data_IF_517942901928
#
_entry.id   IF_517942901928
#
_cell.length_a   1.000
_cell.length_b   1.000
_cell.length_c   1.000
_cell.angle_alpha   90.00
_cell.angle_beta   90.00
_cell.angle_gamma   90.00
#
_symmetry.space_group_name_H-M   'P 1'
#
loop_
_entity.id
_entity.type
_entity.pdbx_description
1 polymer ?
#
# COMPACT_ATOMS: atom_id res chain seq x y z
N UNK A 1 11.00 -11.02 1.11
CA UNK A 1 10.10 -10.07 0.97
C UNK A 1 10.22 -8.94 0.87
N UNK A 2 10.10 -8.24 -0.83
CA UNK A 2 10.34 -7.44 -1.71
C UNK A 2 9.25 -6.24 -1.62
N UNK A 3 8.15 -6.48 -1.79
CA UNK A 3 7.32 -5.55 -1.53
C UNK A 3 7.71 -4.52 -0.19
N UNK A 4 7.62 -4.69 1.03
CA UNK A 4 8.16 -4.09 2.33
C UNK A 4 9.49 -3.07 1.61
N UNK A 5 9.93 -3.66 0.90
CA UNK A 5 11.62 -2.90 0.85
C UNK A 5 11.51 -2.00 -0.51
N UNK A 6 10.31 -2.63 -1.50
CA UNK A 6 9.95 -1.34 -2.50
C UNK A 6 8.48 -0.40 -2.25
N UNK A 7 8.30 -0.51 -1.19
CA UNK A 7 7.62 0.80 -0.47
C UNK A 7 7.92 1.85 0.31
N UNK A 8 9.29 1.13 1.09
CA UNK A 8 10.19 2.14 1.59
C UNK A 8 11.20 3.03 0.69
N UNK A 9 11.13 2.25 -0.29
CA UNK A 9 12.26 2.91 -1.48
C UNK A 9 11.17 3.93 -1.93
N UNK A 10 10.12 3.64 -2.07
CA UNK A 10 9.14 4.69 -3.34
C UNK A 10 8.97 5.63 -1.76
N UNK A 11 8.74 5.66 -0.82
CA UNK A 11 8.65 6.63 0.39
C UNK A 11 10.08 7.78 0.35
N UNK A 12 11.18 7.24 0.33
CA UNK A 12 12.42 7.83 0.26
C UNK A 12 12.55 8.76 -0.87
N UNK A 13 12.02 8.23 -1.95
CA UNK A 13 12.36 8.69 -3.34
C UNK A 13 10.73 10.26 -3.33
N UNK A 14 9.44 9.67 -2.79
CA UNK A 14 9.01 10.61 -2.68
C UNK A 14 9.41 12.04 -1.76
N UNK A 15 10.15 11.61 -0.90
CA UNK A 15 10.78 12.74 0.23
C UNK A 15 11.75 13.58 -0.39
N UNK A 16 12.15 13.12 -1.29
CA UNK A 16 12.71 13.45 -2.20
C UNK A 16 12.86 14.76 -3.39
N UNK A 17 11.40 14.48 -3.80
CA UNK A 17 10.50 15.29 -4.46
C UNK A 17 11.03 13.87 -6.32
N UNK A 18 11.25 13.08 -5.99
CA UNK A 18 11.53 11.52 -7.10
C UNK A 18 9.88 11.34 -7.47
N UNK A 19 9.07 11.68 -7.87
CA UNK A 19 7.99 11.27 -7.92
C UNK A 19 7.69 9.93 -9.26
N UNK A 20 8.61 10.13 -10.07
CA UNK A 20 8.63 8.93 -11.61
C UNK A 20 9.55 8.06 -10.83
N UNK A 21 10.49 8.14 -9.91
CA UNK A 21 11.31 6.96 -9.53
C UNK A 21 10.22 6.51 -8.49
N UNK A 22 9.46 6.90 -7.73
CA UNK A 22 8.79 6.30 -6.61
C UNK A 22 8.46 5.26 -7.52
N UNK A 23 7.50 5.60 -8.54
CA UNK A 23 6.19 4.84 -9.40
C UNK A 23 7.36 3.76 -9.82
N UNK A 24 8.58 3.82 -10.46
CA UNK A 24 9.30 3.14 -10.49
C UNK A 24 9.31 1.98 -9.52
N UNK A 25 9.61 2.21 -8.59
CA UNK A 25 10.04 1.43 -7.07
C UNK A 25 8.70 0.89 -6.97
N UNK A 26 7.71 1.21 -6.99
CA UNK A 26 6.70 0.37 -6.32
C UNK A 26 6.23 -0.67 -7.36
N UNK A 27 6.85 -0.82 -8.73
CA UNK A 27 6.25 -2.31 -9.31
C UNK A 27 6.27 -3.75 -8.70
N UNK A 28 7.53 -3.66 -7.96
CA UNK A 28 7.52 -4.83 -7.22
C UNK A 28 6.24 -5.12 -5.92
N UNK A 29 5.65 -3.91 -5.71
CA UNK A 29 4.55 -4.06 -4.81
C UNK A 29 3.31 -4.65 -5.25
N UNK A 30 3.09 -4.23 -6.78
CA UNK A 30 2.05 -4.76 -7.63
C UNK A 30 1.89 -6.09 -7.53
N UNK A 31 3.02 -6.87 -8.07
CA UNK A 31 3.09 -8.46 -7.76
C UNK A 31 2.92 -8.98 -6.53
N UNK A 32 2.87 -8.23 -5.53
CA UNK A 32 2.71 -9.04 -4.60
C UNK A 32 0.83 -9.71 -4.28
N UNK A 33 0.88 -11.19 -4.52
CA UNK A 33 -0.22 -11.75 -4.20
C UNK A 33 -1.16 -11.25 -2.48
N UNK A 34 -2.52 -11.03 -2.86
CA UNK A 34 -3.58 -10.34 -1.94
C UNK A 34 -3.13 -11.60 -0.48
N UNK A 35 -2.27 -12.50 -0.82
CA UNK A 35 -2.68 -13.32 0.16
C UNK A 35 -1.45 -13.50 0.74
N UNK A 36 -0.23 -12.77 0.30
CA UNK A 36 1.05 -12.35 1.10
C UNK A 36 1.24 -10.74 1.31
N UNK A 37 -0.16 -10.20 1.39
CA UNK A 37 0.00 -8.83 1.91
C UNK A 37 -0.47 -8.72 3.44
N UNK A 38 0.88 -8.86 3.74
CA UNK A 38 1.26 -8.80 5.53
C UNK A 38 0.82 -7.68 6.27
N UNK A 39 0.03 -7.18 7.53
CA UNK A 39 -0.32 -6.13 8.15
C UNK A 39 1.27 -5.12 7.94
N UNK A 40 1.85 -5.72 7.85
CA UNK A 40 3.46 -4.57 8.07
C UNK A 40 4.13 -4.40 6.37
N UNK A 41 3.14 -5.15 5.36
CA UNK A 41 3.29 -4.17 4.13
C UNK A 41 2.54 -3.28 4.15
N UNK A 42 0.75 -3.54 4.72
CA UNK A 42 0.30 -2.15 4.91
C UNK A 42 0.35 -0.92 4.94
N UNK A 43 0.71 -1.05 6.37
CA UNK A 43 1.84 -0.04 6.98
C UNK A 43 2.46 0.93 6.39
N UNK A 44 3.57 0.01 5.69
CA UNK A 44 3.93 0.67 4.69
C UNK A 44 4.13 1.54 3.34
N UNK A 45 2.89 0.35 2.92
CA UNK A 45 1.90 1.18 2.08
C UNK A 45 1.56 2.62 2.03
N UNK A 46 0.78 2.21 3.60
CA UNK A 46 0.26 3.76 3.91
C UNK A 46 0.94 5.23 4.06
N UNK A 47 2.31 4.65 4.40
CA UNK A 47 3.24 6.04 4.55
C UNK A 47 3.25 6.33 2.84
N UNK A 48 3.64 5.19 2.21
CA UNK A 48 3.99 5.86 0.63
C UNK A 48 2.44 7.06 0.57
N UNK A 49 1.31 6.64 0.47
CA UNK A 49 0.40 7.30 0.42
C UNK A 49 0.02 8.82 0.99
N UNK A 50 0.22 8.47 2.38
CA UNK A 50 0.68 9.69 3.14
C UNK A 50 1.75 10.86 2.27
N UNK A 51 3.01 10.46 1.70
CA UNK A 51 3.59 11.45 0.82
C UNK A 51 3.16 11.48 -0.18
N UNK A 52 2.11 11.22 -1.42
CA UNK A 52 1.93 11.15 -2.23
C UNK A 52 1.07 12.70 -1.81
N UNK A 53 0.23 12.74 -0.62
CA UNK A 53 -0.63 13.63 -0.27
C UNK A 53 0.25 15.06 -0.06
N UNK A 54 1.28 15.22 0.01
CA UNK A 54 2.38 16.30 0.11
C UNK A 54 2.10 17.56 -0.67
N UNK A 55 2.26 19.07 -0.20
CA UNK A 55 1.62 19.70 -0.76
C UNK A 55 2.66 19.56 -2.65
N UNK A 56 3.10 19.45 -2.48
CA UNK A 56 4.33 19.55 -3.94
C UNK A 56 3.59 18.50 -5.14
N UNK A 57 2.96 17.47 -4.62
CA UNK A 57 2.65 16.76 -5.32
C UNK A 57 0.92 16.97 -5.38
N UNK A 58 0.27 17.95 -5.03
CA UNK A 58 -1.22 18.22 -5.23
C UNK A 58 -1.43 18.93 -6.74
N UNK A 59 -2.42 18.45 -7.38
CA UNK A 59 -2.46 18.33 -8.66
C UNK A 59 -1.73 17.35 -9.90
N UNK A 60 -0.92 16.45 -9.61
CA UNK A 60 -0.18 15.11 -10.54
C UNK A 60 -1.00 14.63 -10.51
N UNK A 61 -1.09 14.20 -11.48
CA UNK A 61 -1.81 13.01 -12.15
C UNK A 61 -1.17 11.83 -12.05
N UNK A 62 0.10 11.59 -11.97
CA UNK A 62 0.89 10.35 -11.52
C UNK A 62 0.55 10.11 -10.00
N UNK A 63 0.39 11.22 -9.20
CA UNK A 63 0.33 11.17 -8.06
C UNK A 63 -0.98 10.38 -6.97
N UNK A 64 -2.02 10.92 -8.19
CA UNK A 64 -3.29 10.81 -8.32
C UNK A 64 -3.57 9.29 -8.21
N UNK A 65 -3.08 9.03 -9.45
CA UNK A 65 -3.27 7.53 -9.82
C UNK A 65 -2.34 6.66 -8.93
N UNK A 66 -1.25 6.67 -8.64
CA UNK A 66 -0.66 5.87 -7.53
C UNK A 66 -1.47 6.24 -6.47
N UNK A 67 -1.96 7.22 -6.56
CA UNK A 67 -2.95 7.35 -4.73
C UNK A 67 -4.02 6.00 -5.30
N UNK A 68 -4.51 6.18 -5.79
CA UNK A 68 -5.79 5.30 -6.19
C UNK A 68 -5.38 3.56 -6.35
N UNK A 69 -4.31 3.30 -6.65
CA UNK A 69 -3.66 2.28 -7.00
C UNK A 69 -3.22 1.64 -5.78
N UNK A 70 -2.96 2.24 -4.68
CA UNK A 70 -2.66 2.18 -3.52
C UNK A 70 -3.87 1.45 -2.66
N UNK A 71 -5.28 2.91 -3.01
CA UNK A 71 -6.42 2.45 -2.42
C UNK A 71 -6.93 1.23 -2.58
N UNK A 72 -7.21 0.22 -4.42
CA UNK A 72 -6.96 -0.60 -4.66
C UNK A 72 -6.66 -2.03 -3.69
N UNK A 73 -5.28 -1.67 -4.30
CA UNK A 73 -4.27 -2.64 -3.18
C UNK A 73 -4.18 -3.03 -1.97
N UNK A 74 -4.84 -1.48 -0.52
CA UNK A 74 -4.79 -2.02 0.64
C UNK A 74 -6.69 -2.50 0.51
N UNK A 75 -7.65 -1.88 -0.08
CA UNK A 75 -9.14 -2.26 0.02
C UNK A 75 -9.29 -3.15 -0.38
N UNK A 76 -8.49 -4.86 -1.00
CA UNK A 76 -8.67 -5.88 -1.67
C UNK A 76 -8.40 -6.47 -0.38
N UNK A 77 -7.01 -6.39 0.15
CA UNK A 77 -6.33 -6.79 1.55
C UNK A 77 -7.38 -6.79 2.88
N UNK A 78 -7.81 -6.00 3.34
CA UNK A 78 -8.83 -6.15 4.24
C UNK A 78 -9.79 -7.04 4.35
N UNK A 79 -10.35 -7.39 2.99
CA UNK A 79 -11.04 -8.26 2.71
C UNK A 79 -10.64 -9.73 3.01
N UNK A 80 -9.77 -10.21 2.94
CA UNK A 80 -8.78 -11.39 2.95
C UNK A 80 -8.40 -11.53 4.48
N UNK A 81 -8.03 -10.09 5.06
CA UNK A 81 -7.74 -10.57 6.59
C UNK A 81 -9.06 -10.65 7.67
N UNK A 82 -9.83 -10.23 6.87
CA UNK A 82 -11.17 -10.62 8.07
C UNK A 82 -11.53 -11.95 7.85
N UNK A 83 -11.19 -12.74 6.19
CA UNK A 83 -11.75 -14.03 5.59
C UNK A 83 -10.61 -14.95 6.49
N UNK A 84 -9.54 -14.30 6.88
CA UNK A 84 -8.27 -15.54 7.50
C UNK A 84 -8.60 -15.40 8.85
N UNK A 85 -8.82 -14.25 9.50
CA UNK A 85 -8.76 -13.63 10.68
C UNK A 85 -10.05 -14.04 11.56
N UNK A 86 -11.49 -14.62 10.98
CA UNK A 86 -12.65 -15.02 11.17
C UNK A 86 -12.56 -16.40 11.80
N UNK A 87 -11.36 -16.71 12.83
CA UNK A 87 -11.54 -17.88 14.36
C UNK A 87 -13.08 -17.38 14.70
N UNK A 88 -13.30 -18.45 15.37
CA UNK A 88 -15.03 -18.84 15.71
C UNK A 88 -15.38 -17.64 16.80
N UNK A 89 -15.20 -16.27 16.46
CA UNK A 89 -15.81 -15.20 17.38
C UNK A 89 -17.36 -15.36 17.19
N UNK A 90 -17.95 -16.40 16.31
CA UNK A 90 -19.29 -16.57 15.74
C UNK A 90 -20.22 -17.82 16.29
N UNK A 91 -19.26 -17.97 17.12
CA UNK A 91 -19.81 -19.25 18.29
C UNK A 91 -20.18 -19.02 19.51
N UNK A 92 -20.08 -17.92 20.18
CA UNK A 92 -20.34 -17.62 21.24
C UNK A 92 -21.68 -17.02 21.46
N UNK A 93 -23.02 -16.99 20.60
CA UNK A 93 -24.07 -16.51 20.64
C UNK A 93 -24.74 -17.68 20.48
N UNK A 94 -24.61 -18.28 21.05
CA UNK A 94 -25.86 -19.57 20.87
C UNK A 94 -26.09 -20.02 22.74
#
# INVERSE_FOLDING_TARGET
MVGGASADMAAARLLRGDLDGAHAALEPLWEVPQAQRTTGLLVRTARVRRALTMQRYQGAALANELGERIEDFTRLSAGHQLGTGSGPLAALEA
#
